data_IF_206470457126
#
_entry.id   IF_206470457126
#
_cell.length_a   1.000
_cell.length_b   1.000
_cell.length_c   1.000
_cell.angle_alpha   90.00
_cell.angle_beta   90.00
_cell.angle_gamma   90.00
#
_symmetry.space_group_name_H-M   'P 1'
#
loop_
_entity.id
_entity.type
_entity.pdbx_description
1 polymer ?
#
# COMPACT_ATOMS: atom_id res chain seq x y z
N UNK A 1 17.94 -14.97 4.24
CA UNK A 1 17.05 -14.22 2.96
C UNK A 1 16.38 -13.47 3.42
N UNK A 2 16.00 -12.41 3.11
CA UNK A 2 14.99 -11.23 3.50
C UNK A 2 13.39 -11.87 2.59
N UNK A 3 12.34 -11.76 2.99
CA UNK A 3 11.15 -11.57 2.16
C UNK A 3 10.63 -10.30 2.43
N UNK A 4 10.13 -9.42 1.14
CA UNK A 4 9.73 -8.41 0.56
C UNK A 4 8.42 -8.26 0.50
N UNK A 5 7.37 -7.32 0.85
CA UNK A 5 5.95 -7.64 0.68
C UNK A 5 5.86 -6.53 -0.67
N UNK A 6 5.74 -7.17 -1.55
CA UNK A 6 5.62 -5.69 -2.82
C UNK A 6 3.77 -5.53 -2.93
N UNK A 7 3.46 -4.41 -3.02
CA UNK A 7 1.88 -4.37 -3.54
C UNK A 7 1.98 -3.97 -4.91
N UNK A 8 0.63 -5.04 -5.24
CA UNK A 8 0.13 -5.13 -6.76
C UNK A 8 -0.72 -3.43 -6.62
N UNK A 9 -0.53 -3.33 -7.93
CA UNK A 9 -0.85 -1.98 -8.82
C UNK A 9 -0.34 -0.72 -8.43
N UNK A 10 -0.68 0.51 -8.41
CA UNK A 10 0.30 1.34 -8.89
C UNK A 10 1.64 1.74 -8.28
N UNK A 11 1.30 1.67 -6.63
CA UNK A 11 2.99 1.41 -6.23
C UNK A 11 4.15 0.38 -6.74
N UNK A 12 3.87 -0.70 -7.39
CA UNK A 12 5.06 -1.73 -7.81
C UNK A 12 5.79 -1.32 -8.88
N UNK A 13 5.78 -0.49 -9.67
CA UNK A 13 6.77 0.11 -10.43
C UNK A 13 8.19 0.74 -9.56
N UNK A 14 7.15 1.48 -8.95
CA UNK A 14 8.36 2.76 -8.09
C UNK A 14 8.88 1.89 -7.14
N UNK A 15 7.89 0.72 -6.40
CA UNK A 15 8.74 0.24 -5.35
C UNK A 15 10.18 -1.24 -6.43
N UNK A 16 10.05 -1.54 -7.69
CA UNK A 16 10.86 -2.16 -8.01
C UNK A 16 11.99 -1.54 -8.51
N UNK A 17 11.65 -0.19 -9.01
CA UNK A 17 12.96 0.81 -9.43
C UNK A 17 13.70 1.10 -8.14
N UNK A 18 12.63 1.29 -7.01
CA UNK A 18 13.56 1.44 -5.69
C UNK A 18 14.86 0.80 -5.46
N UNK A 19 14.67 -0.77 -5.71
CA UNK A 19 15.03 -2.05 -4.74
C UNK A 19 15.71 -2.15 -6.19
N UNK A 20 15.62 -1.82 -7.05
CA UNK A 20 16.82 -2.06 -8.26
C UNK A 20 17.79 -0.98 -8.13
N UNK A 21 17.62 0.66 -7.52
CA UNK A 21 18.50 1.08 -7.28
C UNK A 21 19.57 0.70 -6.24
N UNK A 22 19.02 0.03 -5.49
CA UNK A 22 19.91 -0.74 -4.43
C UNK A 22 20.71 -2.02 -4.59
N UNK A 23 20.10 -2.58 -6.05
CA UNK A 23 20.87 -4.01 -6.58
C UNK A 23 19.91 -4.99 -6.34
N UNK A 24 18.54 -5.06 -5.71
CA UNK A 24 17.78 -5.67 -5.48
C UNK A 24 16.86 -5.87 -6.96
N UNK A 25 16.90 -7.31 -7.68
CA UNK A 25 15.65 -7.34 -8.84
C UNK A 25 14.45 -8.11 -8.63
N UNK A 26 13.55 -7.57 -8.59
CA UNK A 26 11.65 -8.19 -9.07
C UNK A 26 11.27 -7.52 -10.62
N UNK A 27 11.90 -7.63 -11.61
CA UNK A 27 11.03 -7.32 -12.29
C UNK A 27 10.49 -8.42 -13.38
N UNK A 28 10.41 -9.44 -13.10
CA UNK A 28 9.38 -10.22 -13.15
C UNK A 28 8.12 -10.14 -13.32
N UNK A 29 7.99 -9.09 -11.97
CA UNK A 29 7.04 -9.45 -11.61
C UNK A 29 6.06 -8.00 -12.23
N UNK A 30 7.10 -7.21 -13.40
CA UNK A 30 6.00 -6.11 -14.51
C UNK A 30 5.92 -7.03 -15.78
N UNK A 31 6.04 -8.28 -15.80
CA UNK A 31 5.74 -9.44 -16.76
C UNK A 31 4.10 -9.93 -16.80
N UNK A 32 3.49 -8.67 -17.50
CA UNK A 32 1.86 -8.80 -17.48
C UNK A 32 1.51 -10.92 -17.90
N UNK A 33 2.49 -11.68 -18.23
CA UNK A 33 2.62 -13.03 -18.80
C UNK A 33 2.83 -13.66 -17.29
N UNK A 34 3.69 -13.17 -16.42
CA UNK A 34 3.96 -13.51 -14.81
C UNK A 34 2.87 -13.87 -14.46
N UNK A 35 2.87 -15.57 -13.57
CA UNK A 35 1.37 -15.62 -12.69
C UNK A 35 1.93 -15.63 -11.55
N UNK A 36 3.51 -15.93 -10.88
CA UNK A 36 4.24 -16.23 -9.43
C UNK A 36 3.90 -15.07 -8.57
N UNK A 37 3.78 -15.37 -7.38
CA UNK A 37 3.96 -14.23 -6.79
C UNK A 37 4.80 -13.83 -5.16
N UNK A 38 5.94 -15.03 -6.12
CA UNK A 38 6.97 -15.09 -5.35
C UNK A 38 8.17 -15.58 -6.36
N UNK A 39 9.17 -14.59 -6.17
CA UNK A 39 10.03 -14.71 -7.18
C UNK A 39 11.30 -14.53 -6.37
N UNK A 40 12.78 -15.15 -6.29
CA UNK A 40 14.29 -14.60 -5.41
C UNK A 40 14.61 -13.77 -6.54
N UNK A 41 15.50 -12.66 -5.98
CA UNK A 41 16.24 -11.85 -6.83
C UNK A 41 17.35 -12.62 -7.44
N UNK A 42 17.67 -12.01 -8.31
CA UNK A 42 19.22 -12.62 -8.88
C UNK A 42 20.50 -13.00 -7.82
N UNK A 43 20.70 -12.30 -6.60
CA UNK A 43 21.81 -12.51 -5.85
C UNK A 43 21.51 -13.36 -4.66
N UNK A 44 20.44 -14.15 -4.69
CA UNK A 44 19.61 -14.91 -3.39
C UNK A 44 19.76 -14.30 -2.34
N UNK A 45 19.62 -12.79 -2.34
CA UNK A 45 20.08 -11.77 -0.87
C UNK A 45 18.48 -11.91 -0.50
N UNK A 46 17.23 -11.52 -1.41
CA UNK A 46 16.07 -11.17 -1.07
C UNK A 46 14.98 -11.98 -1.52
N UNK A 47 14.07 -12.02 -1.27
CA UNK A 47 12.58 -12.67 -1.84
C UNK A 47 11.80 -12.05 -1.98
N UNK A 48 10.86 -11.42 -3.22
CA UNK A 48 9.96 -10.81 -3.09
C UNK A 48 8.94 -11.36 -3.42
N UNK A 49 7.45 -10.82 -2.39
CA UNK A 49 6.39 -11.49 -2.41
C UNK A 49 5.38 -10.03 -3.04
N UNK A 50 4.60 -10.88 -3.90
CA UNK A 50 3.51 -10.06 -4.84
C UNK A 50 2.12 -9.83 -4.54
N UNK A 51 1.91 -9.17 -3.35
CA UNK A 51 0.55 -9.02 -2.39
C UNK A 51 -0.33 -8.21 -3.08
N UNK A 52 -1.30 -8.18 -2.89
CA UNK A 52 -2.22 -6.81 -3.39
C UNK A 52 -1.99 -5.84 -1.33
N UNK A 53 -1.96 -4.26 -2.06
CA UNK A 53 -1.17 -3.52 -1.42
C UNK A 53 -1.98 -3.25 -0.17
N UNK A 54 -3.46 -3.67 0.30
CA UNK A 54 -4.57 -4.26 1.90
C UNK A 54 -3.53 -5.26 2.22
N UNK A 55 -2.90 -6.38 2.19
CA UNK A 55 -2.28 -7.08 2.58
C UNK A 55 -1.18 -7.14 3.06
N UNK A 56 -0.42 -6.39 2.56
CA UNK A 56 1.42 -5.62 2.76
C UNK A 56 1.53 -6.00 4.14
N UNK A 57 0.45 -5.36 5.15
CA UNK A 57 0.85 -4.83 6.51
C UNK A 57 0.52 -6.28 7.16
N UNK A 58 -0.52 -6.76 7.09
CA UNK A 58 -0.87 -8.41 7.30
C UNK A 58 0.35 -9.27 7.34
N UNK A 59 1.00 -9.36 6.26
CA UNK A 59 2.28 -9.94 5.69
C UNK A 59 3.28 -9.49 6.47
N UNK A 60 3.84 -8.26 7.12
CA UNK A 60 5.02 -7.70 7.77
C UNK A 60 4.58 -8.24 9.45
N UNK A 61 3.29 -7.94 9.69
CA UNK A 61 2.63 -7.90 11.47
C UNK A 61 2.96 -9.55 11.63
N UNK A 62 2.39 -10.48 10.71
CA UNK A 62 2.48 -11.30 11.15
C UNK A 62 3.36 -12.65 10.53
N UNK A 63 4.94 -11.76 10.30
CA UNK A 63 6.20 -12.09 9.90
C UNK A 63 6.38 -12.42 8.96
N UNK A 64 5.59 -13.00 7.52
CA UNK A 64 5.46 -13.57 6.60
C UNK A 64 6.81 -12.97 5.76
N UNK A 65 6.68 -11.50 5.13
CA UNK A 65 7.69 -10.75 5.05
C UNK A 65 8.20 -10.07 6.22
N UNK A 66 9.66 -9.62 6.58
CA UNK A 66 10.04 -8.87 7.28
C UNK A 66 10.19 -7.41 6.89
N UNK A 67 9.82 -7.11 5.24
CA UNK A 67 9.62 -5.59 4.96
C UNK A 67 8.70 -5.67 4.16
N UNK A 68 8.03 -4.57 3.57
CA UNK A 68 6.93 -4.55 3.22
C UNK A 68 6.88 -2.21 2.58
N UNK A 69 6.13 -2.20 1.47
CA UNK A 69 6.17 -1.21 0.85
C UNK A 69 4.77 -0.71 0.84
N UNK A 70 4.22 -0.27 1.28
CA UNK A 70 2.24 0.05 1.48
C UNK A 70 1.68 1.35 1.31
N UNK A 71 1.19 2.20 1.27
CA UNK A 71 0.63 3.69 1.18
C UNK A 71 0.26 3.32 2.68
N UNK A 72 0.50 5.11 2.89
CA UNK A 72 0.52 5.76 4.74
C UNK A 72 -1.29 5.80 4.71
N UNK A 73 -2.14 5.84 3.93
CA UNK A 73 -3.69 5.71 4.02
C UNK A 73 -3.66 4.07 4.50
N UNK A 74 -3.26 3.27 4.19
CA UNK A 74 -3.51 1.77 4.73
C UNK A 74 -2.74 1.71 6.30
N UNK A 75 -1.69 2.32 6.37
CA UNK A 75 -0.72 2.32 7.83
C UNK A 75 -2.27 2.70 8.77
N UNK A 76 -2.65 4.17 8.40
CA UNK A 76 -3.49 4.67 9.39
C UNK A 76 -4.90 3.71 9.53
N UNK A 77 -5.31 3.13 8.21
CA UNK A 77 -6.65 2.48 8.50
C UNK A 77 -6.50 1.39 9.48
N UNK A 78 -5.30 0.42 9.43
CA UNK A 78 -5.64 -0.75 9.87
C UNK A 78 -4.67 -0.82 11.37
N UNK A 79 -4.20 0.30 11.41
CA UNK A 79 -3.16 0.48 12.65
C UNK A 79 -2.17 -0.91 13.10
N UNK A 80 -1.69 -1.18 11.87
CA UNK A 80 -0.84 -2.69 12.04
C UNK A 80 0.05 -2.72 13.24
N UNK A 81 0.67 -3.69 13.87
CA UNK A 81 1.75 -3.44 14.85
C UNK A 81 3.27 -3.78 13.68
N UNK A 82 3.69 -2.66 13.36
CA UNK A 82 4.93 -2.75 12.37
C UNK A 82 5.47 -1.42 12.49
N UNK A 83 6.96 -1.47 12.64
CA UNK A 83 8.04 -0.60 12.47
C UNK A 83 7.80 0.22 11.09
N UNK A 84 7.70 1.76 11.52
CA UNK A 84 7.71 3.00 10.10
C UNK A 84 8.49 3.06 9.67
N UNK A 85 9.61 2.53 9.06
CA UNK A 85 11.23 2.40 8.93
C UNK A 85 11.44 4.48 7.97
N UNK A 86 10.91 4.34 6.68
CA UNK A 86 10.44 5.60 6.65
C UNK A 86 9.80 5.78 5.52
N UNK A 87 10.14 7.14 5.00
CA UNK A 87 9.02 7.70 3.91
C UNK A 87 9.68 7.32 2.37
N UNK A 88 9.32 6.90 1.49
CA UNK A 88 9.69 6.74 0.15
C UNK A 88 9.74 7.71 -1.06
N UNK A 89 8.63 8.62 -0.46
CA UNK A 89 8.56 9.65 -1.61
C UNK A 89 8.21 9.29 -2.84
N UNK A 90 7.45 8.72 -2.87
CA UNK A 90 6.34 8.11 -4.37
C UNK A 90 4.59 7.49 -3.42
N UNK A 91 3.99 7.38 -4.67
CA UNK A 91 2.54 7.47 -4.40
C UNK A 91 1.75 8.64 -3.89
N UNK A 92 2.12 9.89 -3.75
CA UNK A 92 1.76 10.70 -3.10
C UNK A 92 0.35 10.81 -3.75
N UNK A 93 -1.06 10.39 -2.80
CA UNK A 93 -2.41 10.87 -3.04
C UNK A 93 -2.84 11.77 -1.64
N UNK A 94 -4.00 11.72 -1.27
CA UNK A 94 -5.08 12.64 -0.37
C UNK A 94 -6.10 11.56 -0.28
N UNK A 95 -6.63 11.75 0.67
CA UNK A 95 -8.01 11.18 1.38
C UNK A 95 -8.87 12.60 1.46
N UNK A 96 -9.81 12.22 0.74
CA UNK A 96 -10.97 13.14 0.64
C UNK A 96 -12.39 12.93 0.43
N UNK A 97 -13.36 13.70 1.41
CA UNK A 97 -14.36 13.24 1.56
C UNK A 97 -15.55 14.02 0.30
N UNK A 98 -16.42 13.34 -0.37
CA UNK A 98 -16.59 13.28 -1.71
C UNK A 98 -18.25 13.52 -1.47
N UNK A 99 -18.37 14.53 -2.40
CA UNK A 99 -20.31 14.53 -2.65
C UNK A 99 -20.92 14.70 -3.90
N UNK A 100 -22.06 14.16 -4.36
CA UNK A 100 -22.44 14.53 -5.47
C UNK A 100 -22.19 15.79 -6.02
N UNK A 101 -21.90 16.36 -7.22
CA UNK A 101 -21.45 17.28 -7.73
C UNK A 101 -23.16 18.69 -7.56
N UNK A 102 -24.10 17.67 -7.83
CA UNK A 102 -25.18 18.90 -7.43
C UNK A 102 -25.94 19.21 -5.87
N UNK A 103 -24.52 18.18 -5.14
CA UNK A 103 -25.07 18.34 -3.70
C UNK A 103 -24.14 20.09 -3.46
N UNK A 104 -25.23 20.68 -2.13
CA UNK A 104 -25.34 21.89 -1.84
C UNK A 104 -23.92 21.54 -0.90
N UNK A 105 -23.51 20.80 -0.55
CA UNK A 105 -22.42 21.00 0.61
C UNK A 105 -21.21 20.87 0.19
N UNK A 106 -20.10 22.15 0.60
CA UNK A 106 -18.55 22.36 -0.15
C UNK A 106 -18.05 22.19 1.07
N UNK A 107 -18.21 21.50 2.19
CA UNK A 107 -16.95 21.23 3.02
C UNK A 107 -17.71 20.00 3.69
N UNK A 108 -16.63 19.12 4.51
CA UNK A 108 -16.80 18.04 5.35
C UNK A 108 -18.19 18.57 6.59
N UNK A 109 -17.42 19.63 7.16
CA UNK A 109 -18.34 20.86 8.35
C UNK A 109 -19.69 20.96 7.99
N UNK A 110 -19.74 21.04 7.03
CA UNK A 110 -21.41 21.53 6.75
C UNK A 110 -22.15 19.87 5.95
N UNK A 111 -21.92 19.02 6.44
CA UNK A 111 -22.38 17.79 6.49
C UNK A 111 -23.61 17.82 7.92
N UNK A 112 -24.77 17.07 7.30
CA UNK A 112 -25.38 17.13 8.96
C UNK A 112 -25.03 15.78 10.27
N UNK A 113 -25.04 15.78 11.45
CA UNK A 113 -25.15 15.18 11.93
C UNK A 113 -25.69 14.07 11.46
N UNK A 114 -24.95 12.73 11.50
CA UNK A 114 -25.40 11.53 11.66
C UNK A 114 -25.15 10.93 10.39
N UNK A 115 -24.84 12.15 9.02
CA UNK A 115 -24.46 11.54 7.80
C UNK A 115 -23.38 10.15 7.47
N UNK A 116 -24.60 9.61 6.93
CA UNK A 116 -23.41 8.00 6.46
C UNK A 116 -22.61 8.11 5.42
N UNK A 117 -21.51 7.74 5.85
CA UNK A 117 -20.26 7.89 4.70
C UNK A 117 -19.71 6.18 4.47
N UNK A 118 -19.58 6.29 2.90
CA UNK A 118 -19.38 4.94 1.96
C UNK A 118 -18.42 4.92 2.00
N UNK A 119 -17.24 4.04 2.79
CA UNK A 119 -15.65 4.60 2.44
C UNK A 119 -14.80 2.60 2.74
N UNK A 120 -14.08 2.17 1.96
CA UNK A 120 -13.40 1.14 2.35
C UNK A 120 -12.07 1.36 3.45
N UNK A 121 -12.26 3.10 3.74
CA UNK A 121 -10.90 3.31 4.85
C UNK A 121 -12.20 3.95 5.83
N UNK A 122 -12.79 2.94 6.73
CA UNK A 122 -13.79 2.91 7.90
C UNK A 122 -13.39 3.95 8.86
N UNK A 123 -12.33 3.41 9.36
CA UNK A 123 -11.63 3.40 10.46
C UNK A 123 -11.00 5.16 10.44
N UNK A 124 -10.73 5.70 9.05
CA UNK A 124 -10.23 7.06 8.83
C UNK A 124 -11.54 7.95 8.72
N UNK A 125 -12.72 7.36 8.34
CA UNK A 125 -14.01 7.80 8.07
C UNK A 125 -14.79 8.06 9.48
N UNK A 126 -14.44 7.42 10.31
CA UNK A 126 -14.92 7.78 11.89
C UNK A 126 -14.55 8.94 12.34
N UNK A 127 -15.67 9.88 12.70
CA UNK A 127 -15.78 10.81 13.55
C UNK A 127 -16.00 10.85 14.83
#
# INVERSE_FOLDING_TARGET
>A
MITIALPKGALLSDSIELFKGIGLDFSAFLDSKNRQLQITDPTNTAQGLLVRATDVPVYVEYGQAQLGIVGYDLLLEKSPEVAHLGDLNFGGCRMSVAVPKTSPYQNPRELPPNSKIASKFVNCAKT
#
